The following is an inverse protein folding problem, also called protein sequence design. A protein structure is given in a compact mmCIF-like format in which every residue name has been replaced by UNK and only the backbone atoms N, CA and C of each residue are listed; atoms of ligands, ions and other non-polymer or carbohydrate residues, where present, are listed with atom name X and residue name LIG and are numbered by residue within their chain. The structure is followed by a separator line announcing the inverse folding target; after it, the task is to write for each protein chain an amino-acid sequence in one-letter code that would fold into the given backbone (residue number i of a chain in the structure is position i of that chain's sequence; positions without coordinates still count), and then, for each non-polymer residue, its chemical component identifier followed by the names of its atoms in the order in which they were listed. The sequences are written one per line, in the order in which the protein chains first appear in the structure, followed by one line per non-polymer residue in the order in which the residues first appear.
data_IF_760170594506
#
_entry.id   IF_760170594506
#
_cell.length_a   1.000
_cell.length_b   1.000
_cell.length_c   1.000
_cell.angle_alpha   90.00
_cell.angle_beta   90.00
_cell.angle_gamma   90.00
#
_symmetry.space_group_name_H-M   'P 1'
#
loop_
_entity.id
_entity.type
_entity.pdbx_description
1 polymer ?
#
# COMPACT_ATOMS: atom_id res chain seq x y z
N UNK A 1 -22.50 -10.33 -29.88
CA UNK A 1 -21.72 -9.11 -30.37
C UNK A 1 -21.22 -9.06 -28.75
N UNK A 2 -19.23 -9.53 -28.90
CA UNK A 2 -18.83 -9.20 -27.61
C UNK A 2 -18.22 -7.67 -27.68
N UNK A 3 -18.26 -7.43 -26.26
CA UNK A 3 -17.56 -5.99 -26.09
C UNK A 3 -16.51 -6.37 -26.64
N UNK A 4 -15.54 -5.95 -27.32
CA UNK A 4 -14.13 -5.80 -27.35
C UNK A 4 -13.52 -4.46 -26.28
N UNK A 5 -13.57 -5.23 -25.34
CA UNK A 5 -12.94 -4.50 -24.26
C UNK A 5 -11.61 -4.32 -24.41
N UNK A 6 -11.35 -2.97 -24.45
CA UNK A 6 -9.95 -1.78 -24.58
C UNK A 6 -9.20 -2.58 -23.47
N UNK A 7 -8.03 -3.83 -24.52
CA UNK A 7 -7.23 -4.30 -24.02
C UNK A 7 -6.17 -3.92 -23.07
N UNK A 8 -5.98 -3.70 -21.98
CA UNK A 8 -4.74 -3.55 -21.33
C UNK A 8 -3.75 -2.93 -21.78
N UNK A 9 -2.84 -1.84 -22.20
CA UNK A 9 -1.65 -1.91 -23.01
C UNK A 9 -0.63 -2.63 -22.17
N UNK A 10 -0.46 -2.57 -20.49
CA UNK A 10 0.62 -2.20 -19.99
C UNK A 10 -0.37 -3.49 -18.44
N UNK A 11 1.25 -3.81 -17.97
CA UNK A 11 0.41 -4.51 -16.80
C UNK A 11 0.31 -3.72 -15.65
N UNK A 12 -0.68 -4.18 -14.88
CA UNK A 12 -0.65 -4.25 -13.27
C UNK A 12 -0.15 -3.79 -12.58
N UNK A 13 0.49 -2.73 -12.14
CA UNK A 13 1.54 -3.03 -10.76
C UNK A 13 1.25 -3.38 -9.62
N UNK A 14 -0.23 -3.16 -9.32
CA UNK A 14 -0.61 -3.75 -7.93
C UNK A 14 -1.25 -5.54 -8.28
N UNK A 15 -1.18 -6.22 -9.45
CA UNK A 15 -0.82 -7.04 -9.08
C UNK A 15 0.63 -8.04 -8.79
N UNK A 16 0.60 -9.61 -8.21
CA UNK A 16 1.75 -10.05 -7.66
C UNK A 16 2.88 -9.97 -8.81
N UNK A 17 2.44 -10.21 -10.22
CA UNK A 17 3.30 -10.56 -11.64
C UNK A 17 3.58 -9.27 -11.86
N UNK A 18 2.87 -8.19 -11.50
CA UNK A 18 3.18 -6.85 -12.12
C UNK A 18 4.17 -6.30 -11.52
N UNK A 19 3.79 -6.51 -10.24
CA UNK A 19 5.36 -5.47 -8.94
C UNK A 19 6.75 -6.56 -9.39
N UNK A 20 6.46 -7.86 -9.14
CA UNK A 20 7.36 -8.50 -9.31
C UNK A 20 8.05 -8.30 -10.72
N UNK A 21 7.71 -8.61 -11.88
CA UNK A 21 8.44 -7.95 -13.34
C UNK A 21 9.33 -6.87 -13.03
N UNK A 22 8.38 -5.83 -12.35
CA UNK A 22 8.89 -4.45 -12.38
C UNK A 22 10.25 -4.12 -11.67
N UNK A 23 9.90 -4.71 -9.98
CA UNK A 23 10.93 -4.88 -9.31
C UNK A 23 11.50 -6.01 -8.39
N UNK A 24 11.12 -7.07 -9.05
CA UNK A 24 11.27 -8.11 -8.29
C UNK A 24 12.78 -9.35 -9.18
N UNK A 25 13.31 -8.36 -10.11
CA UNK A 25 13.81 -9.19 -11.21
C UNK A 25 15.20 -8.88 -11.32
N UNK A 26 16.21 -8.97 -11.28
CA UNK A 26 17.74 -9.13 -11.42
C UNK A 26 17.83 -8.04 -12.56
N UNK A 27 17.30 -8.44 -14.21
CA UNK A 27 17.45 -7.96 -15.51
C UNK A 27 16.65 -6.41 -15.49
N UNK A 28 16.00 -6.18 -14.55
CA UNK A 28 15.25 -4.78 -14.19
C UNK A 28 15.21 -4.23 -13.36
N UNK A 29 16.65 -4.57 -12.34
CA UNK A 29 17.07 -3.95 -10.98
C UNK A 29 17.42 -2.66 -10.93
N UNK A 30 17.56 -1.82 -12.40
CA UNK A 30 17.52 -0.36 -12.29
C UNK A 30 16.46 0.38 -12.27
N UNK A 31 15.43 -0.34 -12.50
CA UNK A 31 13.79 0.39 -12.32
C UNK A 31 13.84 0.34 -10.44
N UNK A 32 14.42 -0.58 -9.95
CA UNK A 32 14.05 -0.61 -8.30
C UNK A 32 15.05 0.51 -7.78
N UNK A 33 16.29 0.33 -8.13
CA UNK A 33 17.55 0.99 -8.18
C UNK A 33 16.94 2.91 -7.52
N UNK A 34 16.37 2.85 -9.44
CA UNK A 34 15.92 4.49 -9.55
C UNK A 34 14.64 4.87 -8.69
N UNK A 35 13.67 3.90 -8.40
CA UNK A 35 12.49 4.38 -7.39
C UNK A 35 12.84 4.32 -6.01
N UNK A 36 14.24 3.55 -5.30
CA UNK A 36 14.40 3.40 -4.13
C UNK A 36 15.27 4.77 -3.89
N UNK A 37 16.05 5.21 -4.66
CA UNK A 37 16.74 6.60 -5.27
C UNK A 37 15.93 7.35 -4.70
N UNK A 38 14.82 7.78 -6.10
CA UNK A 38 13.51 8.90 -6.01
C UNK A 38 13.06 9.14 -4.26
N UNK A 39 12.63 7.72 -3.68
CA UNK A 39 11.79 7.40 -2.52
C UNK A 39 12.72 8.30 -1.65
N UNK A 40 14.17 7.59 -0.92
CA UNK A 40 14.49 7.70 0.16
C UNK A 40 15.88 9.00 0.02
N UNK A 41 16.52 8.98 -1.11
CA UNK A 41 17.35 10.04 -0.83
C UNK A 41 17.30 11.57 -1.68
N UNK A 42 16.12 11.29 -2.54
CA UNK A 42 15.93 12.36 -3.75
C UNK A 42 17.17 12.62 -4.43
N UNK A 43 18.14 11.79 -4.40
CA UNK A 43 19.65 11.47 -5.65
C UNK A 43 19.89 10.51 -5.34
N UNK A 44 21.17 10.37 -6.12
CA UNK A 44 21.86 8.57 -6.83
C UNK A 44 22.72 8.11 -5.99
N UNK A 45 22.03 7.92 -4.32
CA UNK A 45 22.80 7.40 -3.65
C UNK A 45 23.27 5.81 -3.70
N UNK A 46 22.20 5.01 -4.19
CA UNK A 46 22.26 3.34 -4.35
C UNK A 46 22.65 3.27 -5.68
N UNK A 47 23.58 2.44 -5.78
CA UNK A 47 24.27 2.68 -7.43
C UNK A 47 23.65 0.68 -8.24
N UNK A 48 24.14 -0.26 -6.76
CA UNK A 48 23.68 -1.39 -7.34
C UNK A 48 22.75 -1.89 -6.31
N UNK A 49 21.68 -3.42 -6.63
CA UNK A 49 21.36 -3.89 -5.41
C UNK A 49 21.46 -5.38 -6.20
N UNK A 50 21.40 -6.04 -4.67
CA UNK A 50 21.41 -7.99 -5.03
C UNK A 50 20.64 -8.43 -4.27
N UNK A 51 19.67 -9.08 -4.83
CA UNK A 51 18.11 -9.65 -4.73
C UNK A 51 18.47 -10.79 -3.75
N UNK A 52 17.63 -11.18 -2.34
CA UNK A 52 18.20 -11.83 -1.03
C UNK A 52 16.59 -12.71 -0.88
N UNK A 53 17.28 -13.90 -0.57
CA UNK A 53 15.95 -14.98 -0.45
C UNK A 53 14.84 -14.20 0.25
N UNK A 54 13.28 -13.79 -0.46
CA UNK A 54 12.43 -13.69 0.35
C UNK A 54 11.44 -14.41 1.32
N UNK A 55 11.82 -15.71 0.83
CA UNK A 55 11.29 -17.10 1.52
C UNK A 55 11.86 -17.71 2.67
N UNK A 56 13.28 -17.47 2.75
CA UNK A 56 13.97 -17.99 3.79
C UNK A 56 14.39 -17.51 5.54
N UNK A 57 12.91 -16.63 5.72
CA UNK A 57 13.17 -15.97 6.97
C UNK A 57 13.05 -16.24 7.85
N UNK A 58 13.12 -17.52 8.07
CA UNK A 58 12.52 -18.79 9.24
C UNK A 58 14.29 -19.13 9.66
N UNK A 59 14.07 -19.60 10.62
CA UNK A 59 15.62 -20.19 10.96
C UNK A 59 15.32 -21.77 11.97
N UNK A 60 13.69 -21.71 11.65
CA UNK A 60 12.88 -22.89 13.07
C UNK A 60 11.76 -23.09 12.01
N UNK A 61 11.52 -24.58 11.79
CA UNK A 61 10.40 -25.28 11.61
C UNK A 61 8.87 -24.61 11.72
N UNK A 62 9.22 -23.99 13.19
CA UNK A 62 8.13 -23.04 13.53
C UNK A 62 7.77 -21.42 13.50
N UNK A 63 8.87 -20.94 12.98
CA UNK A 63 8.68 -19.39 13.25
C UNK A 63 7.84 -19.11 11.86
N UNK A 64 6.94 -18.06 11.57
CA UNK A 64 5.94 -17.75 10.44
C UNK A 64 7.12 -17.19 9.66
N UNK A 65 6.92 -18.16 8.20
CA UNK A 65 7.33 -17.30 7.40
C UNK A 65 7.36 -16.14 6.88
N UNK A 66 7.95 -15.48 6.98
CA UNK A 66 7.99 -13.56 6.21
C UNK A 66 8.26 -13.94 4.95
N UNK A 67 6.89 -13.10 3.78
CA UNK A 67 7.07 -13.75 2.59
C UNK A 67 7.38 -12.39 1.84
N UNK A 68 7.99 -11.38 1.58
CA UNK A 68 8.30 -10.00 0.78
C UNK A 68 8.09 -9.96 -0.55
N UNK A 69 7.83 -8.98 -0.94
CA UNK A 69 7.56 -9.54 -2.77
C UNK A 69 8.91 -8.62 -3.47
N UNK A 70 9.29 -8.16 -2.63
CA UNK A 70 10.84 -7.91 -2.97
C UNK A 70 11.85 -7.74 -1.54
N UNK A 71 12.81 -8.15 -1.65
CA UNK A 71 13.93 -8.42 -0.43
C UNK A 71 15.56 -7.94 -1.28
N UNK A 72 16.20 -6.72 -1.00
CA UNK A 72 17.66 -6.65 -1.18
C UNK A 72 18.27 -6.02 -0.63
N UNK A 73 19.89 -6.20 -1.15
CA UNK A 73 20.51 -4.70 -0.21
C UNK A 73 21.53 -4.81 -1.27
N UNK A 74 21.83 -3.07 -0.89
CA UNK A 74 22.74 -2.67 -1.90
C UNK A 74 24.35 -2.60 -1.61
N UNK A 75 25.03 -2.18 -2.38
CA UNK A 75 26.83 -2.01 -2.31
C UNK A 75 27.44 -1.79 -0.90
N UNK A 76 26.16 -1.09 -0.27
CA UNK A 76 27.21 -0.94 1.35
C UNK A 76 26.57 -1.97 2.80
N UNK A 77 25.73 -2.82 2.43
CA UNK A 77 25.04 -3.95 2.71
C UNK A 77 23.72 -3.41 3.67
N UNK A 78 23.16 -1.95 3.16
CA UNK A 78 22.01 -1.78 3.25
C UNK A 78 20.90 -2.60 3.14
N UNK A 79 19.43 -2.97 3.60
CA UNK A 79 18.54 -3.24 3.37
C UNK A 79 17.49 -3.05 3.14
N UNK A 80 16.93 -3.38 2.28
CA UNK A 80 15.65 -3.10 1.87
C UNK A 80 14.39 -3.68 1.37
N UNK A 81 13.40 -4.03 2.54
CA UNK A 81 11.72 -4.27 2.50
C UNK A 81 10.99 -3.83 1.59
N UNK A 82 10.65 -4.39 0.47
CA UNK A 82 9.77 -3.28 -0.50
C UNK A 82 8.10 -4.64 -1.11
N UNK A 83 7.36 -4.13 -0.62
CA UNK A 83 5.69 -4.44 -0.21
C UNK A 83 5.39 -3.90 -0.86
N UNK A 84 4.06 -4.22 -2.18
CA UNK A 84 2.88 -3.80 -2.35
C UNK A 84 1.59 -4.17 -1.36
N UNK A 85 1.23 -3.54 -0.92
CA UNK A 85 -0.34 -3.58 -0.68
C UNK A 85 -1.64 -3.20 -1.34
N UNK A 86 -2.11 -4.20 -1.51
CA UNK A 86 -3.59 -4.07 -2.14
C UNK A 86 -4.69 -3.72 -1.10
N UNK A 87 -4.60 -3.62 0.09
CA UNK A 87 -5.97 -3.60 0.51
C UNK A 87 -5.42 -3.20 2.49
N UNK A 88 -6.06 -2.90 3.28
CA UNK A 88 -5.43 -2.35 4.51
C UNK A 88 -6.03 -4.25 5.17
N UNK A 89 -5.29 -4.43 6.38
CA UNK A 89 -5.07 -5.65 6.63
C UNK A 89 -4.77 -5.34 8.40
N UNK A 90 -5.77 -6.10 9.18
CA UNK A 90 -5.71 -5.88 10.77
C UNK A 90 -4.37 -6.00 11.16
N UNK A 91 -3.43 -5.48 11.73
CA UNK A 91 -2.45 -5.51 12.36
C UNK A 91 -1.83 -4.99 11.56
N UNK A 92 -1.34 -4.07 10.08
CA UNK A 92 -0.59 -3.89 9.36
C UNK A 92 0.35 -4.00 9.56
N UNK A 93 0.48 -2.63 10.86
CA UNK A 93 1.69 -1.87 11.28
C UNK A 93 2.66 -2.88 12.10
N UNK A 94 2.22 -3.80 12.88
CA UNK A 94 2.66 -4.82 14.00
C UNK A 94 3.38 -5.89 13.06
N UNK A 95 2.42 -5.98 11.76
CA UNK A 95 3.52 -7.02 10.56
C UNK A 95 4.91 -6.13 10.06
N UNK A 96 4.42 -4.85 9.64
CA UNK A 96 5.85 -4.31 8.99
C UNK A 96 6.97 -4.29 10.32
N UNK A 97 6.53 -4.32 11.75
CA UNK A 97 7.53 -3.66 12.19
C UNK A 97 8.10 -5.29 12.83
N UNK A 98 7.25 -6.56 12.50
CA UNK A 98 7.63 -8.06 13.03
C UNK A 98 8.57 -8.62 11.72
N UNK A 99 8.30 -8.01 10.29
CA UNK A 99 9.22 -7.85 9.19
C UNK A 99 10.38 -7.83 9.18
N UNK A 100 10.53 -6.35 9.76
CA UNK A 100 12.10 -5.15 10.03
C UNK A 100 12.67 -6.39 10.66
N UNK A 101 12.31 -6.99 11.64
CA UNK A 101 13.15 -8.74 12.77
C UNK A 101 14.12 -9.16 11.81
N UNK A 102 13.33 -9.52 11.13
CA UNK A 102 14.27 -10.67 10.19
C UNK A 102 15.48 -10.39 9.90
N UNK A 103 15.78 -8.74 8.48
CA UNK A 103 17.23 -8.47 8.17
C UNK A 103 18.38 -7.93 9.24
N UNK A 104 17.53 -7.51 10.29
CA UNK A 104 17.83 -7.12 11.49
C UNK A 104 18.86 -8.07 12.87
N UNK A 105 18.23 -9.35 12.54
CA UNK A 105 18.45 -10.62 12.71
C UNK A 105 19.78 -11.48 12.30
N UNK A 106 19.62 -11.23 10.80
CA UNK A 106 20.62 -12.00 10.00
C UNK A 106 21.67 -11.05 9.66
N UNK A 107 21.71 -10.30 10.71
CA UNK A 107 23.19 -9.24 10.09
C UNK A 107 24.43 -9.61 11.66
N UNK A 108 23.78 -10.80 12.67
CA UNK A 108 24.46 -11.37 13.91
C UNK A 108 25.32 -12.00 13.51
N UNK A 109 26.05 -12.09 13.52
CA UNK A 109 27.28 -13.21 13.41
C UNK A 109 27.76 -13.74 14.79
N UNK A 110 27.85 -15.10 14.67
CA UNK A 110 28.46 -16.01 15.39
C UNK A 110 30.42 -15.45 16.18
N UNK A 111 30.24 -15.64 17.46
CA UNK A 111 32.08 -14.89 17.34
C UNK A 111 31.49 -13.71 18.23
N UNK A 112 32.69 -13.22 18.00
CA UNK A 112 32.86 -11.54 18.05
C UNK A 112 32.48 -10.60 17.60
N UNK A 113 31.55 -9.41 17.92
CA UNK A 113 30.74 -9.07 17.00
C UNK A 113 30.54 -7.73 17.67
N UNK A 114 30.40 -6.50 17.40
CA UNK A 114 30.95 -5.07 18.13
C UNK A 114 29.39 -4.46 17.77
N UNK A 115 28.07 -5.56 16.68
CA UNK A 115 26.53 -5.25 17.16
C UNK A 115 26.61 -3.95 16.11
N UNK A 116 27.40 -3.61 15.12
CA UNK A 116 27.17 -2.91 14.37
C UNK A 116 26.21 -3.21 13.42
N UNK A 117 25.23 -1.96 13.10
CA UNK A 117 24.01 -2.79 12.11
C UNK A 117 24.43 -1.99 11.12
N UNK A 118 23.72 -2.36 9.82
CA UNK A 118 23.71 -1.80 8.30
C UNK A 118 22.26 -1.62 9.36
N UNK A 119 21.76 -0.28 7.80
CA UNK A 119 20.36 0.37 8.09
C UNK A 119 19.09 -0.94 7.00
N UNK A 120 18.27 -0.51 7.68
CA UNK A 120 16.92 -1.22 7.15
C UNK A 120 16.01 -0.60 6.88
N UNK A 121 15.70 -0.78 5.64
CA UNK A 121 14.64 -0.06 5.16
C UNK A 121 13.22 -0.64 5.04
N UNK A 122 12.00 -0.51 5.03
CA UNK A 122 10.77 -1.29 5.02
C UNK A 122 9.55 -0.10 4.16
N UNK A 123 9.39 -0.80 2.97
CA UNK A 123 8.55 0.22 2.04
C UNK A 123 7.44 -0.57 1.86
N UNK A 124 6.57 0.47 2.22
CA UNK A 124 5.51 -0.37 1.79
C UNK A 124 4.14 0.90 0.99
N UNK A 125 4.11 0.60 -0.51
CA UNK A 125 3.23 1.09 -0.90
C UNK A 125 2.07 0.34 -0.94
N UNK A 126 1.18 1.01 -0.55
CA UNK A 126 -0.15 0.71 0.16
C UNK A 126 -1.60 1.63 -1.09
N UNK A 127 -2.34 0.36 -1.66
CA UNK A 127 -3.92 1.10 -1.85
C UNK A 127 -4.44 0.99 -1.20
N UNK A 128 -4.36 1.66 -0.21
CA UNK A 128 -5.98 1.62 0.74
C UNK A 128 -4.81 3.35 1.78
N UNK A 129 -5.74 3.69 2.42
CA UNK A 129 -5.03 5.01 3.67
C UNK A 129 -5.67 4.59 4.79
N UNK A 130 -4.55 5.05 5.84
CA UNK A 130 -4.59 5.05 7.35
C UNK A 130 -6.01 5.05 7.99
N UNK A 131 -6.56 4.52 8.71
CA UNK A 131 -7.77 5.67 9.88
C UNK A 131 -7.23 6.54 10.17
N UNK A 132 -7.69 7.83 10.31
CA UNK A 132 -7.16 9.01 11.29
C UNK A 132 -6.24 9.68 10.18
N UNK A 133 -5.59 9.37 9.42
CA UNK A 133 -4.33 9.53 8.37
C UNK A 133 -4.67 10.98 7.93
N UNK A 134 -3.66 12.36 7.68
CA UNK A 134 -4.10 13.44 7.47
C UNK A 134 -4.75 13.36 5.71
N UNK A 135 -5.40 13.88 5.30
CA UNK A 135 -6.16 14.20 3.97
C UNK A 135 -4.98 14.34 3.01
N UNK A 136 -4.09 15.28 3.07
CA UNK A 136 -3.09 15.37 2.18
C UNK A 136 -1.53 14.70 2.24
N UNK A 137 -1.32 14.35 3.86
CA UNK A 137 -0.33 13.63 3.79
C UNK A 137 -0.22 11.92 3.38
N UNK A 138 0.16 11.59 2.65
CA UNK A 138 0.46 10.16 1.60
C UNK A 138 1.99 10.11 1.91
N UNK A 139 3.05 10.12 2.29
CA UNK A 139 4.21 9.80 2.58
C UNK A 139 4.80 9.89 3.90
N UNK A 140 4.57 9.15 4.68
CA UNK A 140 5.13 8.36 5.67
C UNK A 140 6.63 8.17 6.19
N UNK A 141 7.48 8.99 6.52
CA UNK A 141 8.46 8.44 7.32
C UNK A 141 8.99 8.22 8.68
N UNK A 142 8.59 6.83 9.11
CA UNK A 142 8.59 6.40 10.19
C UNK A 142 10.23 5.84 11.26
N UNK A 143 11.04 6.85 12.02
CA UNK A 143 12.23 6.14 12.45
C UNK A 143 11.82 6.09 14.44
N UNK A 144 12.67 5.47 15.05
CA UNK A 144 12.74 5.51 16.44
C UNK A 144 13.40 7.32 16.73
N UNK A 145 12.00 7.52 17.77
CA UNK A 145 12.25 8.98 18.26
C UNK A 145 12.46 9.07 19.42
N UNK A 146 13.56 10.01 20.35
CA UNK A 146 13.22 10.35 21.87
C UNK A 146 11.99 11.65 22.48
N UNK A 147 11.17 10.43 22.79
CA UNK A 147 9.96 11.65 22.86
C UNK A 147 10.21 13.10 23.70
N UNK A 148 11.32 12.80 24.45
CA UNK A 148 11.14 14.49 25.36
C UNK A 148 12.03 15.41 24.31
N UNK A 149 12.86 14.53 23.28
CA UNK A 149 13.99 15.87 22.86
C UNK A 149 13.72 15.90 21.32
N UNK A 150 12.48 15.08 20.92
CA UNK A 150 12.00 15.06 19.62
C UNK A 150 13.19 14.73 18.29
N UNK A 151 13.98 14.04 19.13
CA UNK A 151 15.31 13.80 17.84
C UNK A 151 15.04 12.44 17.50
N UNK A 152 16.01 12.19 16.08
CA UNK A 152 15.70 10.17 16.20
C UNK A 152 16.70 9.79 16.92
N UNK A 153 16.62 8.87 17.42
CA UNK A 153 17.41 8.13 18.57
C UNK A 153 18.07 7.16 17.74
N UNK A 154 17.51 6.65 16.54
CA UNK A 154 17.97 5.69 15.82
C UNK A 154 17.69 5.48 14.26
N UNK A 155 18.84 5.74 13.51
CA UNK A 155 18.65 6.33 11.57
C UNK A 155 18.22 5.19 11.77
N UNK A 156 18.94 3.67 11.34
CA UNK A 156 19.60 3.16 10.84
C UNK A 156 17.70 1.89 10.72
N UNK A 157 17.00 2.22 11.28
CA UNK A 157 15.73 1.49 11.22
C UNK A 157 14.61 2.28 10.59
N UNK A 158 14.53 2.47 9.19
CA UNK A 158 13.09 3.34 9.10
C UNK A 158 12.14 2.48 8.08
N UNK A 159 11.18 2.85 8.40
CA UNK A 159 9.93 2.44 7.29
C UNK A 159 9.02 3.97 6.53
N UNK A 160 8.86 3.66 5.72
CA UNK A 160 8.38 4.48 4.71
C UNK A 160 6.93 3.68 4.17
N UNK A 161 5.89 4.29 4.42
CA UNK A 161 4.99 4.03 3.79
C UNK A 161 4.53 5.43 2.62
N UNK A 162 3.58 4.86 1.54
CA UNK A 162 3.41 5.56 0.50
C UNK A 162 1.62 4.99 0.17
N UNK A 163 0.69 5.96 0.71
CA UNK A 163 -0.75 5.90 0.67
C UNK A 163 -1.38 6.30 -0.83
N UNK A 164 -1.36 5.69 -1.92
CA UNK A 164 -1.50 5.68 -2.95
C UNK A 164 -2.39 6.59 -3.29
N UNK A 165 -3.78 6.37 -2.77
CA UNK A 165 -5.23 7.14 -2.98
C UNK A 165 -5.20 8.38 -2.74
N UNK A 166 -4.44 8.84 -2.04
CA UNK A 166 -4.04 10.51 -1.88
C UNK A 166 -3.30 10.58 -2.90
N UNK A 167 -2.25 10.14 -3.78
CA UNK A 167 -1.60 10.85 -4.66
C UNK A 167 -2.05 11.27 -5.66
N UNK A 168 -2.30 12.04 -6.20
CA UNK A 168 -3.45 13.28 -7.03
C UNK A 168 -3.14 13.77 -8.40
N UNK A 169 -1.48 14.02 -8.21
CA UNK A 169 -0.79 14.57 -9.37
C UNK A 169 -1.21 13.88 -10.87
N UNK A 170 -1.73 15.19 -11.76
CA UNK A 170 -1.88 14.67 -12.65
C UNK A 170 -0.34 14.92 -13.83
N UNK A 171 -0.22 14.33 -14.78
CA UNK A 171 0.76 14.47 -15.28
C UNK A 171 1.54 15.82 -15.92
N UNK A 172 0.96 16.73 -15.75
CA UNK A 172 1.97 18.69 -15.52
C UNK A 172 2.09 18.96 -14.29
N UNK A 173 2.11 18.24 -13.71
CA UNK A 173 2.48 18.64 -11.58
C UNK A 173 3.56 17.54 -11.60
N UNK A 174 3.87 16.54 -12.77
CA UNK A 174 5.24 16.05 -11.72
C UNK A 174 6.12 16.64 -12.19
N UNK A 175 6.56 17.03 -10.99
CA UNK A 175 7.97 17.82 -10.71
C UNK A 175 9.38 16.93 -10.69
N UNK A 176 9.34 16.45 -9.81
CA UNK A 176 10.32 15.35 -9.15
C UNK A 176 10.07 13.66 -9.43
N UNK A 177 11.13 12.73 -9.78
CA UNK A 177 11.65 11.69 -10.03
C UNK A 177 10.56 10.85 -9.20
N UNK A 178 10.49 11.40 -7.82
CA UNK A 178 9.23 10.66 -7.28
C UNK A 178 8.03 10.57 -7.26
N UNK A 179 7.53 12.08 -8.05
CA UNK A 179 5.67 12.14 -8.38
C UNK A 179 6.13 11.26 -9.59
N UNK A 180 6.83 11.06 -10.57
CA UNK A 180 6.99 10.26 -11.70
C UNK A 180 6.88 9.13 -11.13
N UNK A 181 7.39 8.26 -10.51
CA UNK A 181 7.03 7.07 -10.00
C UNK A 181 6.16 6.34 -9.68
N UNK A 182 5.19 7.78 -8.56
CA UNK A 182 3.81 7.10 -7.80
C UNK A 182 2.61 7.26 -9.28
N UNK A 183 2.96 8.74 -10.15
CA UNK A 183 1.94 8.55 -10.99
C UNK A 183 1.95 7.37 -12.08
N UNK A 184 3.39 6.41 -12.20
CA UNK A 184 3.40 5.56 -12.75
C UNK A 184 2.20 4.38 -12.46
N UNK A 185 3.26 4.43 -10.83
CA UNK A 185 2.82 3.41 -10.14
C UNK A 185 1.20 2.63 -9.79
N UNK A 186 1.16 4.43 -9.60
CA UNK A 186 -1.30 4.89 -9.51
C UNK A 186 -1.94 4.00 -11.43
N UNK A 187 -0.99 4.54 -12.32
CA UNK A 187 -1.50 5.28 -13.48
C UNK A 187 -1.26 4.07 -14.49
N UNK A 188 -0.48 3.39 -14.62
CA UNK A 188 0.29 2.57 -15.74
C UNK A 188 -0.58 1.42 -15.71
N UNK A 189 -1.59 0.69 -15.60
CA UNK A 189 -3.08 0.14 -16.23
C UNK A 189 -3.29 0.46 -17.11
N UNK A 190 -4.22 1.99 -16.65
CA UNK A 190 -5.08 2.77 -17.61
C UNK A 190 -4.21 3.86 -18.56
N UNK A 191 -3.08 3.69 -18.58
CA UNK A 191 -2.12 3.89 -19.46
C UNK A 191 -2.40 3.57 -20.78
N UNK A 192 -2.94 4.23 -22.44
CA UNK A 192 -2.52 3.94 -23.86
C UNK A 192 -1.56 4.15 -24.06
N UNK A 193 -1.26 5.62 -24.11
CA UNK A 193 0.15 5.73 -24.20
C UNK A 193 1.16 6.33 -23.10
N UNK A 194 2.27 6.76 -23.14
CA UNK A 194 3.58 6.97 -22.66
C UNK A 194 2.99 8.31 -22.54
N UNK A 195 2.89 9.09 -21.08
CA UNK A 195 3.61 10.78 -20.85
C UNK A 195 4.56 10.97 -20.95
N UNK A 196 4.37 12.29 -21.73
CA UNK A 196 4.96 12.78 -21.87
C UNK A 196 5.97 13.56 -21.01
N UNK A 197 5.82 13.40 -19.52
CA UNK A 197 6.60 13.82 -18.48
C UNK A 197 7.66 12.50 -18.08
N UNK A 198 7.34 11.40 -18.47
CA UNK A 198 7.99 10.27 -18.54
C UNK A 198 9.23 9.83 -19.33
N UNK A 199 9.37 10.95 -20.07
CA UNK A 199 10.57 10.64 -21.43
C UNK A 199 12.01 10.85 -20.56
N UNK A 200 12.41 9.73 -20.29
CA UNK A 200 13.25 9.26 -19.56
C UNK A 200 14.08 7.97 -19.65
N UNK A 201 15.22 7.31 -20.38
CA UNK A 201 15.74 6.09 -19.89
C UNK A 201 15.35 5.25 -18.88
N UNK A 202 15.02 5.53 -17.76
CA UNK A 202 14.28 4.59 -16.98
C UNK A 202 12.97 4.00 -17.26
N UNK A 203 11.97 5.15 -17.51
CA UNK A 203 10.89 5.09 -18.06
C UNK A 203 10.93 4.61 -19.28
N UNK A 204 11.84 4.17 -20.12
CA UNK A 204 11.54 3.72 -21.53
C UNK A 204 11.88 2.32 -20.76
N UNK A 205 12.77 1.90 -20.02
CA UNK A 205 12.73 0.76 -19.88
C UNK A 205 11.53 0.18 -19.11
N UNK A 206 10.72 0.98 -17.76
CA UNK A 206 9.91 0.44 -17.27
C UNK A 206 8.81 -0.04 -18.48
N UNK A 207 7.91 1.05 -19.23
CA UNK A 207 7.03 1.19 -20.64
C UNK A 207 7.41 -0.49 -21.49
N UNK A 208 8.47 -0.26 -21.61
CA UNK A 208 8.72 -1.43 -22.71
C UNK A 208 9.18 -3.09 -21.75
N UNK A 209 9.54 -2.85 -20.67
CA UNK A 209 9.11 -4.24 -19.87
C UNK A 209 7.82 -4.83 -19.44
N UNK A 210 6.80 -3.65 -19.53
CA UNK A 210 5.48 -3.63 -18.79
C UNK A 210 4.98 -3.84 -19.94
N UNK A 211 4.97 -3.78 -21.07
CA UNK A 211 4.00 -4.11 -22.53
C UNK A 211 3.40 -4.91 -22.85
N UNK A 212 2.72 -5.63 -22.18
CA UNK A 212 1.36 -7.10 -22.11
C UNK A 212 2.14 -8.13 -23.37
N UNK A 213 1.70 -6.80 -24.97
CA UNK A 213 1.58 -7.18 -25.86
C UNK A 213 3.49 -8.20 -26.07
N UNK A 214 4.32 -7.81 -25.36
CA UNK A 214 5.33 -8.71 -25.27
C UNK A 214 5.49 -9.87 -24.56
N UNK A 215 4.86 -9.83 -23.87
CA UNK A 215 5.28 -11.29 -23.31
C UNK A 215 4.51 -12.81 -23.67
N UNK A 216 5.68 -13.52 -23.48
CA UNK A 216 5.64 -14.79 -23.95
C UNK A 216 4.69 -15.72 -23.51
N UNK A 217 4.02 -16.47 -24.34
CA UNK A 217 2.77 -17.14 -23.90
C UNK A 217 2.81 -17.64 -22.08
N UNK A 218 3.57 -17.94 -21.56
CA UNK A 218 4.23 -18.42 -20.36
C UNK A 218 3.59 -17.19 -19.35
N UNK A 219 4.01 -16.27 -19.43
CA UNK A 219 4.20 -14.54 -18.77
C UNK A 219 2.74 -14.68 -18.85
N UNK A 220 2.43 -14.56 -19.90
CA UNK A 220 0.88 -14.01 -20.45
C UNK A 220 0.09 -14.76 -19.44
N UNK A 221 0.01 -16.03 -19.28
CA UNK A 221 -0.88 -16.47 -18.02
C UNK A 221 -0.81 -16.58 -16.90
N UNK A 222 0.44 -16.54 -16.75
CA UNK A 222 0.71 -15.83 -15.46
C UNK A 222 0.23 -14.54 -14.92
N UNK A 223 0.52 -13.81 -15.53
CA UNK A 223 -0.55 -12.02 -15.36
C UNK A 223 -1.60 -12.41 -15.36
N UNK A 224 -2.43 -13.22 -16.47
CA UNK A 224 -4.16 -13.31 -16.26
C UNK A 224 -4.67 -13.74 -15.41
N UNK A 225 -3.58 -14.75 -14.80
CA UNK A 225 -3.80 -15.52 -13.02
C UNK A 225 -3.90 -14.41 -12.19
N UNK A 226 -2.97 -13.64 -12.20
CA UNK A 226 -2.52 -12.95 -11.00
C UNK A 226 -3.08 -11.18 -11.33
N UNK A 227 -3.88 -11.04 -12.46
CA UNK A 227 -5.10 -10.04 -12.57
C UNK A 227 -6.29 -10.76 -12.10
N UNK A 228 -6.55 -11.78 -12.48
CA UNK A 228 -7.73 -12.47 -12.14
C UNK A 228 -8.11 -12.11 -10.35
N UNK A 229 -7.07 -12.55 -9.77
CA UNK A 229 -6.81 -12.77 -8.34
C UNK A 229 -6.97 -11.32 -7.75
N UNK A 230 -5.89 -10.57 -8.03
CA UNK A 230 -6.31 -8.53 -8.08
C UNK A 230 -7.91 -8.44 -7.93
N UNK A 231 -8.53 -8.57 -9.22
CA UNK A 231 -10.02 -8.52 -9.52
C UNK A 231 -10.75 -9.19 -7.81
N UNK A 232 -10.95 -10.65 -8.27
CA UNK A 232 -11.33 -11.47 -7.03
C UNK A 232 -11.53 -10.60 -5.92
N UNK A 233 -9.98 -10.48 -5.36
CA UNK A 233 -10.02 -9.86 -4.24
C UNK A 233 -10.53 -8.54 -4.09
N UNK A 234 -10.44 -7.53 -5.36
CA UNK A 234 -11.11 -6.12 -4.94
C UNK A 234 -12.92 -6.08 -5.37
N UNK A 235 -12.84 -6.87 -5.62
CA UNK A 235 -14.70 -7.54 -5.89
C UNK A 235 -15.17 -7.27 -4.32
N UNK A 236 -14.42 -8.59 -3.87
CA UNK A 236 -14.89 -9.10 -2.75
C UNK A 236 -14.74 -7.89 -1.28
N UNK A 237 -13.57 -6.74 -1.04
CA UNK A 237 -13.50 -5.76 -0.50
C UNK A 237 -14.11 -5.20 -0.71
N UNK A 238 -14.94 -4.59 -2.12
CA UNK A 238 -15.63 -3.35 -2.54
C UNK A 238 -16.75 -3.72 -1.83
N UNK A 239 -17.14 -5.27 -1.84
CA UNK A 239 -18.90 -4.99 -2.02
C UNK A 239 -18.39 -4.88 0.12
N UNK A 240 -17.68 -6.07 0.22
CA UNK A 240 -17.64 -5.35 1.70
C UNK A 240 -17.47 -4.44 2.93
N UNK A 241 -17.34 -3.24 2.21
CA UNK A 241 -16.75 -2.25 2.25
C UNK A 241 -18.20 -1.05 2.17
N UNK A 242 -18.84 -1.35 0.84
CA UNK A 242 -20.20 -0.76 0.49
C UNK A 242 -20.99 -1.26 1.70
N UNK A 243 -21.41 -2.74 1.83
CA UNK A 243 -22.64 -3.49 2.60
C UNK A 243 -22.49 -2.34 4.23
N UNK A 244 -20.86 -2.62 4.55
CA UNK A 244 -20.43 -1.78 6.00
C UNK A 244 -20.65 -0.41 6.04
N UNK A 245 -20.59 0.23 5.26
CA UNK A 245 -21.17 1.52 4.78
C UNK A 245 -22.92 1.95 4.96
N UNK A 246 -23.08 0.91 4.34
CA UNK A 246 -24.92 0.48 4.29
C UNK A 246 -25.23 0.56 5.26
N UNK A 247 -24.75 -0.79 5.83
CA UNK A 247 -25.40 -0.49 7.63
C UNK A 247 -24.95 0.14 8.78
N UNK A 248 -23.91 0.60 8.67
CA UNK A 248 -23.08 1.79 9.49
C UNK A 248 -24.11 3.26 8.86
N UNK A 249 -24.47 3.43 8.16
CA UNK A 249 -25.59 4.63 7.08
C UNK A 249 -27.04 4.21 8.48
N UNK A 250 -27.33 3.23 7.90
CA UNK A 250 -28.52 2.70 8.64
C UNK A 250 -28.84 2.49 10.04
N UNK A 251 -27.43 2.14 10.76
CA UNK A 251 -27.23 2.37 12.53
C UNK A 251 -27.37 3.58 12.86
N UNK A 252 -26.66 4.46 12.34
CA UNK A 252 -26.32 6.14 12.14
C UNK A 252 -27.69 6.72 12.57
N UNK A 253 -28.47 6.41 11.35
CA UNK A 253 -29.96 7.55 10.95
C UNK A 253 -30.79 6.77 12.65
N UNK A 254 -30.71 5.02 12.88
CA UNK A 254 -31.49 4.61 13.71
C UNK A 254 -31.18 5.16 15.03
N UNK A 255 -29.84 5.37 15.14
CA UNK A 255 -29.64 6.18 16.84
C UNK A 255 -29.89 6.96 16.58
N UNK A 256 -29.78 8.25 15.98
CA UNK A 256 -30.10 9.63 15.58
C UNK A 256 -31.70 9.53 16.17
N UNK A 257 -32.81 8.85 15.42
CA UNK A 257 -33.99 8.86 15.72
C UNK A 257 -34.24 8.60 16.79
N UNK A 258 -33.39 7.82 17.67
CA UNK A 258 -34.05 7.02 18.81
C UNK A 258 -33.34 8.31 19.78
N UNK A 259 -32.24 9.02 19.48
CA UNK A 259 -31.88 9.87 20.44
C UNK A 259 -32.70 11.34 20.16
N UNK A 260 -33.24 11.43 19.27
CA UNK A 260 -33.96 12.78 19.05
C UNK A 260 -35.85 12.40 19.48
N UNK A 261 -36.05 11.15 19.62
CA UNK A 261 -37.68 10.66 20.38
C UNK A 261 -37.72 10.97 21.84
N UNK A 262 -36.28 10.43 22.60
CA UNK A 262 -35.71 10.58 24.14
C UNK A 262 -35.85 11.97 23.80
N UNK A 263 -35.16 12.95 23.16
CA UNK A 263 -35.57 14.74 23.68
C UNK A 263 -37.08 15.02 23.70
N UNK A 264 -37.56 14.95 22.53
CA UNK A 264 -38.66 15.11 22.21
C UNK A 264 -40.02 14.82 23.18
N UNK A 265 -39.37 13.59 23.77
CA UNK A 265 -40.42 12.95 25.06
C UNK A 265 -40.01 13.68 26.41
N UNK A 266 -38.64 13.78 26.01
CA UNK A 266 -38.35 14.59 27.75
C UNK A 266 -38.96 16.45 27.45
N UNK A 267 -39.40 16.65 26.53
CA UNK A 267 -39.68 18.21 26.36
C UNK A 267 -41.38 18.35 26.39
N UNK A 268 -41.95 16.88 26.46
CA UNK A 268 -43.53 16.87 26.63
C UNK A 268 -44.23 16.57 25.09
N UNK A 269 -43.30 16.23 24.00
CA UNK A 269 -44.03 16.29 22.77
C UNK A 269 -44.86 15.13 22.97
N UNK A 270 -45.94 15.18 22.07
CA UNK A 270 -46.68 14.32 21.80
C UNK A 270 -46.38 12.63 21.42
N UNK A 271 -45.97 11.40 21.85
CA UNK A 271 -45.65 10.42 21.17
C UNK A 271 -46.24 10.36 19.89
N UNK A 272 -47.67 10.90 19.18
CA UNK A 272 -47.48 10.55 18.20
C UNK A 272 -47.16 11.23 16.77
N UNK A 273 -46.48 12.42 17.40
CA UNK A 273 -46.04 14.08 16.62
C UNK A 273 -44.47 12.98 16.94
N UNK A 274 -43.84 12.56 17.94
CA UNK A 274 -42.61 12.00 17.61
C UNK A 274 -42.24 10.61 17.10
N UNK A 275 -43.20 9.90 17.05
CA UNK A 275 -43.52 8.64 16.07
C UNK A 275 -43.70 9.33 14.04
N UNK A 276 -44.54 10.66 14.27
CA UNK A 276 -44.50 10.90 12.29
C UNK A 276 -42.80 11.50 12.04
N UNK A 277 -42.43 12.35 13.01
CA UNK A 277 -40.61 13.27 13.33
C UNK A 277 -39.82 11.54 12.76
N UNK A 278 -39.56 10.98 13.99
CA UNK A 278 -38.53 9.67 13.86
C UNK A 278 -38.69 8.47 13.14
N UNK A 279 -40.00 7.80 13.10
CA UNK A 279 -40.33 7.12 12.28
C UNK A 279 -40.36 5.91 13.22
N UNK A 280 -40.13 5.77 14.70
CA UNK A 280 -40.15 5.05 15.66
C UNK A 280 -41.83 4.35 15.53
N UNK A 281 -42.13 3.78 16.22
CA UNK A 281 -43.38 2.69 16.92
C UNK A 281 -43.92 3.95 18.18
N UNK A 282 -44.89 4.00 18.63
CA UNK A 282 -45.31 4.31 19.79
C UNK A 282 -44.87 4.07 20.95
N UNK A 283 -45.08 2.31 20.83
CA UNK A 283 -44.46 1.57 21.76
C UNK A 283 -42.75 1.39 21.79
N UNK A 284 -42.12 1.56 20.96
CA UNK A 284 -40.62 1.76 21.17
C UNK A 284 -40.33 3.60 21.54
N UNK A 285 -41.20 4.57 21.46
CA UNK A 285 -41.07 5.85 22.09
C UNK A 285 -41.50 5.66 23.66
N UNK A 286 -42.58 4.65 24.11
CA UNK A 286 -42.90 4.69 25.28
C UNK A 286 -41.88 3.82 26.04
N UNK A 287 -41.03 3.16 25.60
CA UNK A 287 -39.93 2.30 26.35
C UNK A 287 -39.19 3.31 26.21
N UNK A 288 -38.64 4.38 25.89
CA UNK A 288 -37.37 5.53 26.00
C UNK A 288 -38.10 6.42 27.24
#
# INVERSE_FOLDING_TARGET
MGAEGIQDKYVNPYTDFGFKLLFGTAMNKELLISFLNALLFKEEVIKDVTYLNAEHLGTQEYDRRAVFDVYCENEKGEKFLVEMQRGEQQFFKDRSVFYSTFPIREQGKRGEWDYELKAVYVVGILNFSFDNSDAEYFHHEVKLVDLYTHKVFYDKLTFVYLEMPKFNKSEDELESMFDKWLFVLRNLASLLERPRALQNRVFDRLFETAEIAKFTKTELSEYWDSLKNFRDWYSVISTAEKKGREEGREEGVREANWNNARNLKQLGVAIDIISQATGLSEEEIEKL
#
